data_IF_552993552470
#
_entry.id   IF_552993552470
#
_cell.length_a   1.000
_cell.length_b   1.000
_cell.length_c   1.000
_cell.angle_alpha   90.00
_cell.angle_beta   90.00
_cell.angle_gamma   90.00
#
_symmetry.space_group_name_H-M   'P 1'
#
loop_
_entity.id
_entity.type
_entity.pdbx_description
1 polymer ?
#
# COMPACT_ATOMS: atom_id res chain seq x y z
N UNK A 1 -12.09 -10.91 -8.55
CA UNK A 1 -13.13 -9.92 -8.44
C UNK A 1 -12.28 -8.43 -7.81
N UNK A 2 -12.40 -9.10 -6.03
CA UNK A 2 -11.61 -7.80 -5.35
C UNK A 2 -10.53 -6.93 -5.71
N UNK A 3 -9.01 -8.15 -6.43
CA UNK A 3 -8.48 -7.13 -7.16
C UNK A 3 -8.39 -6.02 -8.13
N UNK A 4 -8.95 -6.54 -8.67
CA UNK A 4 -9.12 -5.83 -9.89
C UNK A 4 -9.93 -4.16 -9.81
N UNK A 5 -11.06 -4.53 -8.81
CA UNK A 5 -11.81 -3.92 -8.10
C UNK A 5 -10.93 -2.44 -7.46
N UNK A 6 -10.07 -3.17 -6.46
CA UNK A 6 -9.52 -2.43 -5.34
C UNK A 6 -8.43 -1.38 -6.75
N UNK A 7 -7.50 -2.02 -7.27
CA UNK A 7 -6.65 -1.83 -8.16
C UNK A 7 -7.81 -0.49 -9.04
N UNK A 8 -8.70 -0.69 -9.54
CA UNK A 8 -9.42 0.51 -10.27
C UNK A 8 -9.87 1.45 -9.40
N UNK A 9 -10.24 1.13 -7.89
CA UNK A 9 -10.49 2.45 -7.04
C UNK A 9 -9.34 3.65 -7.24
N UNK A 10 -8.43 2.52 -6.49
CA UNK A 10 -6.68 3.19 -6.56
C UNK A 10 -6.76 4.05 -7.46
N UNK A 11 -6.30 3.72 -8.31
CA UNK A 11 -5.94 4.10 -9.66
C UNK A 11 -6.81 5.41 -10.01
N UNK A 12 -8.05 5.24 -9.90
CA UNK A 12 -9.31 6.42 -9.81
C UNK A 12 -9.12 7.62 -8.82
N UNK A 13 -8.33 7.61 -7.55
CA UNK A 13 -8.52 8.56 -6.51
C UNK A 13 -7.49 8.74 -6.30
N UNK A 14 -6.00 8.24 -6.98
CA UNK A 14 -4.83 8.86 -6.50
C UNK A 14 -4.43 10.03 -7.08
N UNK A 15 -4.23 10.77 -5.99
CA UNK A 15 -3.02 12.03 -6.26
C UNK A 15 -2.68 12.33 -7.84
N UNK A 16 -1.75 11.52 -7.97
CA UNK A 16 -1.01 10.96 -8.77
C UNK A 16 -0.84 9.60 -9.82
N UNK A 17 -2.55 9.95 -10.21
CA UNK A 17 -2.84 9.07 -11.24
C UNK A 17 -1.93 8.58 -12.32
N UNK A 18 -1.05 9.85 -13.28
CA UNK A 18 -0.64 9.24 -14.34
C UNK A 18 0.86 9.24 -14.35
N UNK A 19 1.43 8.84 -12.71
CA UNK A 19 2.96 8.57 -12.50
C UNK A 19 2.84 7.49 -12.02
N UNK A 20 4.30 7.35 -11.62
CA UNK A 20 4.87 5.90 -11.10
C UNK A 20 4.25 5.60 -9.93
N UNK A 21 3.89 6.35 -8.61
CA UNK A 21 3.44 6.47 -7.48
C UNK A 21 2.32 5.57 -7.46
N UNK A 22 1.66 6.00 -8.25
CA UNK A 22 0.12 4.36 -8.30
C UNK A 22 0.40 3.29 -7.91
N UNK A 23 1.72 2.76 -8.64
CA UNK A 23 2.49 1.63 -8.54
C UNK A 23 2.61 1.40 -6.92
N UNK A 24 2.78 2.09 -6.31
CA UNK A 24 3.20 1.96 -4.94
C UNK A 24 2.06 1.45 -4.18
N UNK A 25 1.29 2.69 -4.27
CA UNK A 25 -0.35 2.42 -3.45
C UNK A 25 -0.90 0.92 -3.78
N UNK A 26 -0.76 0.48 -4.94
CA UNK A 26 -1.08 -0.58 -5.76
C UNK A 26 -0.21 -1.79 -4.96
N UNK A 27 1.05 -1.53 -4.63
CA UNK A 27 1.86 -2.56 -4.34
C UNK A 27 1.36 -2.97 -2.58
N UNK A 28 0.78 -1.96 -1.86
CA UNK A 28 0.45 -1.81 -0.78
C UNK A 28 -0.96 -2.50 -0.82
N UNK A 29 -1.50 -2.24 -1.53
CA UNK A 29 -3.20 -3.09 -1.15
C UNK A 29 -3.18 -4.61 -1.38
N UNK A 30 -2.24 -4.67 -2.41
CA UNK A 30 -1.80 -6.20 -3.04
C UNK A 30 -1.20 -7.08 -1.68
N UNK A 31 -0.08 -6.48 -1.38
CA UNK A 31 0.26 -6.98 0.24
C UNK A 31 -0.90 -7.23 1.43
N UNK A 32 -2.10 -6.17 1.95
CA UNK A 32 -2.74 -5.94 2.43
C UNK A 32 -3.75 -7.25 2.18
N UNK A 33 -4.53 -7.19 0.45
CA UNK A 33 -5.26 -8.83 0.15
C UNK A 33 -4.36 -10.06 0.60
N UNK A 34 -3.09 -10.05 0.63
CA UNK A 34 -2.35 -11.10 0.91
C UNK A 34 -2.66 -11.50 2.04
N UNK A 35 -2.11 -10.58 3.09
CA UNK A 35 -2.74 -10.59 4.72
C UNK A 35 -3.75 -10.90 4.96
N UNK A 36 -4.90 -10.60 4.48
CA UNK A 36 -6.38 -11.23 4.69
C UNK A 36 -6.29 -12.54 4.11
N UNK A 37 -6.12 -12.61 3.30
CA UNK A 37 -5.88 -14.08 2.32
C UNK A 37 -5.31 -15.25 3.43
N UNK A 38 -3.67 -15.19 3.48
CA UNK A 38 -3.10 -15.87 4.55
C UNK A 38 -3.77 -15.73 6.09
N UNK A 39 -4.93 -14.79 6.49
CA UNK A 39 -5.09 -14.83 8.02
C UNK A 39 -4.16 -14.00 8.55
N UNK A 40 -3.28 -13.18 8.11
CA UNK A 40 -1.85 -12.35 8.93
C UNK A 40 -2.72 -10.87 9.40
N UNK A 41 -3.84 -10.83 8.37
CA UNK A 41 -4.38 -9.35 8.74
C UNK A 41 -4.45 -8.69 10.03
N UNK A 42 -4.14 -7.81 10.62
CA UNK A 42 -4.47 -7.10 12.18
C UNK A 42 -5.44 -6.53 12.25
N UNK A 43 -6.02 -6.37 10.95
CA UNK A 43 -7.16 -5.24 11.32
C UNK A 43 -8.41 -5.52 11.57
N UNK A 44 -9.44 -5.27 12.36
CA UNK A 44 -10.28 -5.42 12.92
C UNK A 44 -11.44 -4.57 11.81
N UNK A 45 -12.06 -4.69 10.89
CA UNK A 45 -12.84 -3.79 10.56
C UNK A 45 -14.37 -3.63 11.74
N UNK A 46 -14.91 -4.76 12.17
CA UNK A 46 -15.82 -4.90 12.93
C UNK A 46 -15.54 -6.43 14.04
N UNK A 47 -16.54 -6.29 14.69
CA UNK A 47 -16.49 -7.23 16.09
C UNK A 47 -16.92 -8.51 15.39
N UNK A 48 -17.19 -9.27 14.34
CA UNK A 48 -17.14 -10.09 13.72
C UNK A 48 -17.07 -10.41 11.98
N UNK A 49 -15.68 -10.95 12.35
CA UNK A 49 -15.04 -10.58 10.90
C UNK A 49 -15.23 -12.10 9.83
N UNK A 50 -16.64 -11.48 9.18
CA UNK A 50 -16.91 -12.35 8.17
C UNK A 50 -15.97 -12.99 7.16
N UNK A 51 -14.98 -11.80 6.33
CA UNK A 51 -14.07 -12.37 5.82
C UNK A 51 -13.58 -13.04 6.08
N UNK A 52 -12.79 -13.24 7.34
CA UNK A 52 -11.24 -13.99 7.95
C UNK A 52 -12.51 -15.47 8.06
N UNK A 53 -13.76 -15.17 8.97
CA UNK A 53 -14.55 -16.61 9.18
C UNK A 53 -14.97 -17.61 7.41
N UNK A 54 -15.31 -16.72 6.92
CA UNK A 54 -15.12 -17.03 5.13
C UNK A 54 -14.34 -17.56 4.62
N UNK A 55 -13.27 -17.06 4.97
CA UNK A 55 -11.83 -17.62 4.48
C UNK A 55 -11.51 -18.75 4.93
N UNK A 56 -11.76 -18.88 6.16
CA UNK A 56 -11.55 -20.12 6.73
C UNK A 56 -12.36 -21.59 6.40
N UNK A 57 -13.95 -21.50 5.98
CA UNK A 57 -14.49 -22.19 5.57
C UNK A 57 -14.44 -22.50 4.45
N UNK A 58 -13.90 -21.71 3.05
CA UNK A 58 -12.82 -22.01 1.86
C UNK A 58 -12.09 -22.68 2.26
N UNK A 59 -11.48 -22.39 2.66
CA UNK A 59 -9.98 -23.45 2.79
C UNK A 59 -9.80 -24.79 3.72
N UNK A 60 -10.94 -24.52 4.32
CA UNK A 60 -11.79 -26.22 5.00
C UNK A 60 -12.34 -27.04 4.02
N UNK A 61 -12.91 -26.26 2.56
CA UNK A 61 -13.21 -27.37 2.16
C UNK A 61 -11.86 -27.84 1.16
N UNK A 62 -11.21 -26.88 0.52
CA UNK A 62 -9.84 -27.28 -0.07
C UNK A 62 -9.10 -28.11 0.42
N UNK A 63 -8.79 -27.97 2.13
CA UNK A 63 -7.99 -29.04 2.72
C UNK A 63 -8.69 -30.24 3.13
N UNK A 64 -10.25 -30.92 2.98
CA UNK A 64 -10.92 -31.99 2.83
C UNK A 64 -10.79 -32.22 1.58
N UNK A 65 -10.84 -31.74 0.65
CA UNK A 65 -10.68 -31.70 -0.82
C UNK A 65 -8.83 -32.87 -0.74
N UNK A 66 -8.51 -32.03 -0.87
CA UNK A 66 -6.70 -32.52 -1.03
C UNK A 66 -6.60 -33.70 -0.41
N UNK A 67 -6.75 -33.42 0.98
CA UNK A 67 -7.17 -35.08 1.84
C UNK A 67 -7.48 -36.35 0.96
N UNK A 68 -9.05 -36.19 0.73
CA UNK A 68 -9.35 -37.04 -0.33
C UNK A 68 -8.95 -37.54 -1.30
N UNK A 69 -7.81 -36.21 -1.88
CA UNK A 69 -6.38 -37.03 -2.70
C UNK A 69 -5.48 -37.43 -2.11
N UNK A 70 -5.24 -37.66 -1.09
CA UNK A 70 -3.75 -38.37 -0.09
C UNK A 70 -2.88 -37.49 0.04
N UNK A 71 -3.09 -36.05 -0.59
CA UNK A 71 -2.48 -34.61 0.38
C UNK A 71 -2.14 -34.25 1.26
N UNK A 72 -1.43 -35.04 2.46
CA UNK A 72 -1.39 -34.53 3.40
C UNK A 72 -0.28 -33.85 4.15
N UNK A 73 0.39 -32.87 3.17
CA UNK A 73 1.53 -31.41 3.42
C UNK A 73 0.84 -30.90 4.40
N UNK A 74 -0.50 -30.52 4.51
CA UNK A 74 -1.14 -29.37 4.78
C UNK A 74 -1.90 -29.46 6.09
N UNK A 75 -1.69 -30.23 6.81
CA UNK A 75 -2.07 -30.94 8.40
C UNK A 75 -2.27 -29.90 9.18
N UNK A 76 -2.91 -29.41 9.64
CA UNK A 76 -3.10 -28.19 10.54
C UNK A 76 -3.92 -28.44 11.06
N UNK A 77 -3.59 -28.02 13.33
CA UNK A 77 -4.46 -28.67 13.97
C UNK A 77 -5.41 -27.65 14.50
N UNK A 78 -4.74 -26.18 14.13
CA UNK A 78 -5.33 -24.97 14.65
C UNK A 78 -6.53 -24.53 13.68
N UNK A 79 -7.04 -25.28 12.12
CA UNK A 79 -7.84 -25.12 11.19
C UNK A 79 -7.97 -23.67 10.95
N UNK A 80 -6.71 -23.21 10.91
CA UNK A 80 -6.86 -21.80 10.31
C UNK A 80 -6.20 -21.97 9.19
N UNK A 81 -5.43 -22.58 8.70
CA UNK A 81 -5.24 -23.77 7.90
C UNK A 81 -3.98 -22.72 7.15
N UNK A 82 -3.07 -22.36 8.00
CA UNK A 82 -1.63 -20.69 7.73
C UNK A 82 -0.86 -21.80 6.34
N UNK A 83 0.16 -22.40 6.94
CA UNK A 83 0.56 -23.41 5.47
C UNK A 83 -0.15 -23.78 4.44
N UNK A 84 -1.51 -23.97 3.90
CA UNK A 84 -2.25 -23.91 2.77
C UNK A 84 -2.60 -22.20 2.59
N UNK A 85 -2.98 -21.77 3.29
CA UNK A 85 -2.97 -20.40 2.93
C UNK A 85 -2.02 -19.85 2.22
N UNK A 86 -0.76 -19.63 2.52
CA UNK A 86 0.49 -19.63 2.27
C UNK A 86 1.02 -19.62 0.61
N UNK A 87 0.97 -21.46 0.65
CA UNK A 87 1.00 -22.15 -0.39
C UNK A 87 0.22 -21.29 -1.44
N UNK A 88 -1.02 -21.27 -1.36
CA UNK A 88 -1.98 -20.67 -2.27
C UNK A 88 -1.97 -19.32 -3.11
N UNK A 89 -1.77 -18.44 -1.93
CA UNK A 89 -1.02 -17.29 -2.12
C UNK A 89 0.04 -16.99 -3.18
N UNK A 90 1.00 -18.06 -2.94
CA UNK A 90 2.61 -17.79 -3.51
C UNK A 90 2.11 -18.43 -4.96
N UNK A 91 0.93 -19.63 -4.94
CA UNK A 91 0.63 -20.35 -6.31
C UNK A 91 -0.09 -19.23 -7.42
N UNK A 92 -0.68 -18.21 -6.42
CA UNK A 92 -1.55 -17.29 -7.20
C UNK A 92 -1.46 -15.58 -7.02
N UNK A 93 -0.40 -15.26 -6.70
CA UNK A 93 -0.17 -13.88 -6.34
C UNK A 93 0.38 -13.04 -7.73
N UNK A 94 0.69 -13.82 -8.76
CA UNK A 94 0.97 -13.35 -9.89
C UNK A 94 -0.81 -13.12 -10.80
N UNK A 95 -1.46 -13.98 -10.59
CA UNK A 95 -2.40 -13.59 -11.10
C UNK A 95 -3.28 -12.75 -10.55
N UNK A 96 -3.25 -12.58 -8.90
CA UNK A 96 -3.97 -11.46 -8.04
C UNK A 96 -3.58 -9.84 -8.92
N UNK A 97 -1.93 -10.25 -8.98
CA UNK A 97 -1.17 -8.78 -9.37
C UNK A 97 -1.71 -8.53 -10.64
N UNK A 98 -1.91 -9.37 -11.76
CA UNK A 98 -2.39 -8.72 -13.10
C UNK A 98 -4.03 -8.58 -13.13
N UNK A 99 -4.59 -9.26 -12.03
CA UNK A 99 -5.99 -8.81 -12.06
C UNK A 99 -5.73 -7.23 -11.20
N UNK A 100 -4.87 -6.90 -10.24
CA UNK A 100 -5.03 -5.39 -9.42
C UNK A 100 -4.59 -4.91 -10.26
N UNK A 101 -3.36 -4.99 -11.17
CA UNK A 101 -2.28 -3.57 -12.09
C UNK A 101 -3.79 -3.62 -13.49
N UNK A 102 -5.35 -4.47 -13.58
CA UNK A 102 -5.68 -4.44 -15.01
C UNK A 102 -5.85 -2.92 -15.69
N UNK A 103 -5.89 -1.86 -14.57
CA UNK A 103 -6.00 -0.61 -15.12
C UNK A 103 -4.92 0.51 -14.50
N UNK A 104 -4.08 0.00 -14.83
CA UNK A 104 -2.70 1.08 -14.25
C UNK A 104 -2.06 1.64 -15.67
N UNK A 105 -1.89 2.65 -15.58
CA UNK A 105 -1.47 3.61 -17.00
C UNK A 105 -0.27 2.94 -17.50
N UNK A 106 0.08 2.91 -18.92
CA UNK A 106 0.91 2.33 -19.46
C UNK A 106 2.02 2.68 -19.30
N UNK A 107 2.27 4.12 -18.83
CA UNK A 107 3.52 4.38 -18.61
C UNK A 107 3.68 4.62 -17.32
N UNK A 108 3.13 3.86 -16.38
CA UNK A 108 3.60 3.44 -14.80
C UNK A 108 4.48 2.78 -14.49
N UNK A 109 5.45 2.60 -14.00
CA UNK A 109 6.43 1.85 -14.04
C UNK A 109 7.06 1.88 -12.67
N UNK A 110 7.97 0.75 -11.69
CA UNK A 110 8.44 0.31 -10.66
C UNK A 110 9.81 1.31 -10.76
N UNK A 111 10.18 2.54 -9.66
CA UNK A 111 11.22 2.83 -9.18
C UNK A 111 11.69 2.65 -7.97
N UNK A 112 12.97 1.92 -8.20
CA UNK A 112 13.54 1.09 -6.47
C UNK A 112 14.94 2.26 -6.90
N UNK A 113 15.59 2.28 -5.65
CA UNK A 113 16.58 3.18 -4.90
C UNK A 113 17.14 1.99 -4.48
N UNK A 114 18.69 0.99 -4.64
CA UNK A 114 19.55 0.87 -3.75
C UNK A 114 20.57 1.76 -4.11
N UNK A 115 21.33 1.18 -2.43
CA UNK A 115 22.50 1.68 -1.68
C UNK A 115 23.50 0.56 -2.48
N UNK A 116 24.32 0.84 -3.42
CA UNK A 116 25.24 -0.47 -3.86
C UNK A 116 26.65 -0.11 -2.91
N UNK A 117 26.53 0.44 -2.10
CA UNK A 117 28.15 0.50 -1.36
C UNK A 117 29.07 1.94 -1.71
N UNK A 118 28.32 2.29 -3.14
CA UNK A 118 28.97 3.39 -3.74
C UNK A 118 28.46 4.53 -3.89
N UNK A 119 26.88 4.42 -4.08
CA UNK A 119 25.86 5.67 -3.65
C UNK A 119 24.58 4.74 -3.79
N UNK A 120 23.40 5.77 -4.08
CA UNK A 120 22.36 5.58 -4.35
C UNK A 120 22.37 5.37 -6.01
N UNK A 121 21.87 4.53 -6.49
CA UNK A 121 21.61 4.30 -7.58
C UNK A 121 20.21 3.80 -7.97
N UNK A 122 19.61 4.78 -8.62
CA UNK A 122 17.89 4.45 -9.17
C UNK A 122 17.72 3.94 -10.36
N UNK A 123 17.23 2.49 -9.93
CA UNK A 123 16.64 1.01 -11.27
C UNK A 123 15.60 1.35 -11.29
N UNK A 124 15.21 1.99 -12.59
CA UNK A 124 13.91 1.92 -13.29
C UNK A 124 13.75 0.24 -13.98
N UNK A 125 12.48 0.11 -13.59
CA UNK A 125 12.15 -1.02 -14.02
C UNK A 125 11.00 -0.82 -15.08
N UNK A 126 10.96 -0.70 -16.01
CA UNK A 126 10.37 -0.05 -17.46
C UNK A 126 9.42 -1.09 -17.52
N UNK A 127 8.79 -1.85 -17.19
CA UNK A 127 7.35 -2.46 -17.49
C UNK A 127 6.25 -1.89 -16.98
N UNK A 128 5.50 -1.19 -18.62
CA UNK A 128 4.31 -0.85 -18.70
C UNK A 128 3.19 -1.68 -17.14
N UNK A 129 1.98 -0.43 -17.15
CA UNK A 129 1.16 -0.95 -15.85
C UNK A 129 1.66 -1.66 -14.69
N UNK A 130 2.57 -0.83 -14.26
CA UNK A 130 3.42 -1.19 -12.87
C UNK A 130 4.07 -2.56 -13.00
N UNK A 131 4.14 -3.51 -14.18
CA UNK A 131 4.96 -4.59 -14.27
C UNK A 131 3.45 -5.70 -14.24
N UNK A 132 2.57 -5.44 -15.08
CA UNK A 132 1.00 -6.04 -14.98
C UNK A 132 1.56 -7.67 -15.17
N UNK A 133 2.71 -7.48 -16.74
CA UNK A 133 2.93 -9.17 -16.76
C UNK A 133 4.03 -9.54 -16.77
N UNK A 134 4.65 -9.61 -15.28
CA UNK A 134 5.67 -9.67 -14.89
C UNK A 134 5.35 -9.48 -13.25
N UNK A 135 6.33 -10.53 -12.77
CA UNK A 135 6.62 -10.94 -11.39
C UNK A 135 5.99 -9.95 -10.07
N UNK A 136 4.87 -9.97 -9.61
CA UNK A 136 4.65 -9.25 -8.48
C UNK A 136 5.82 -8.73 -7.61
N UNK A 137 5.27 -7.34 -7.06
CA UNK A 137 6.53 -6.75 -5.96
C UNK A 137 6.56 -7.62 -4.93
N UNK A 138 7.56 -7.49 -3.91
CA UNK A 138 7.87 -8.57 -3.21
C UNK A 138 7.08 -8.10 -1.73
N UNK A 139 6.55 -7.02 -1.70
CA UNK A 139 6.07 -6.00 -0.78
C UNK A 139 5.12 -6.87 0.32
N UNK A 140 4.23 -8.01 -0.46
CA UNK A 140 3.66 -9.16 0.59
C UNK A 140 4.68 -9.83 1.17
N UNK A 141 6.00 -9.82 1.29
CA UNK A 141 6.78 -10.66 2.05
C UNK A 141 6.99 -10.04 3.18
N UNK A 142 7.03 -8.61 3.33
CA UNK A 142 7.57 -7.80 4.44
C UNK A 142 6.30 -7.78 5.88
N UNK A 143 6.58 -7.91 6.80
CA UNK A 143 5.65 -7.81 7.91
C UNK A 143 4.05 -6.55 7.80
N UNK A 144 3.42 -6.60 8.08
CA UNK A 144 2.00 -5.65 7.85
C UNK A 144 2.37 -4.20 8.25
N UNK A 145 2.78 -4.71 9.99
CA UNK A 145 3.49 -3.31 10.72
C UNK A 145 4.29 -3.10 10.29
N UNK A 146 5.41 -3.13 9.25
CA UNK A 146 6.10 -2.39 8.98
C UNK A 146 6.31 -1.53 7.76
N UNK A 147 4.88 -2.49 7.09
CA UNK A 147 4.66 -1.35 5.69
C UNK A 147 3.31 -0.22 6.12
N UNK A 148 2.84 -0.41 6.97
CA UNK A 148 1.50 0.48 7.64
C UNK A 148 2.87 1.26 8.02
N UNK A 149 3.54 1.13 9.18
CA UNK A 149 4.48 2.31 9.44
C UNK A 149 5.38 3.02 8.34
N UNK A 150 5.78 2.39 7.38
CA UNK A 150 6.57 3.18 6.36
C UNK A 150 5.48 3.71 5.50
N UNK A 151 4.27 3.41 5.03
CA UNK A 151 3.17 4.32 4.35
C UNK A 151 2.60 5.07 5.43
N UNK A 152 2.31 4.97 6.91
CA UNK A 152 2.05 6.00 7.81
C UNK A 152 3.46 7.51 7.39
N UNK A 153 4.28 7.10 7.80
CA UNK A 153 5.38 7.82 7.28
C UNK A 153 5.40 8.92 6.06
N UNK A 154 5.52 8.30 5.18
CA UNK A 154 4.91 9.12 3.96
C UNK A 154 3.81 10.25 4.09
N UNK A 155 2.68 9.46 4.16
CA UNK A 155 1.63 10.26 4.43
C UNK A 155 1.96 11.31 5.45
N UNK A 156 2.41 11.59 6.91
CA UNK A 156 3.05 12.45 7.41
C UNK A 156 3.50 13.36 6.55
N UNK A 157 4.84 13.20 6.27
CA UNK A 157 5.56 14.05 5.31
C UNK A 157 4.97 14.62 4.17
N UNK A 158 3.55 14.07 3.21
CA UNK A 158 3.52 14.78 2.73
C UNK A 158 2.33 15.75 3.29
N UNK A 159 1.85 15.07 4.12
CA UNK A 159 0.52 16.40 5.14
C UNK A 159 1.31 17.16 5.59
N UNK A 160 2.49 17.22 6.18
CA UNK A 160 3.17 18.23 6.80
C UNK A 160 3.78 18.96 6.34
N UNK A 161 4.49 18.70 4.83
CA UNK A 161 4.73 19.56 3.52
C UNK A 161 3.82 20.64 3.07
N UNK A 162 2.61 19.86 3.13
CA UNK A 162 1.75 20.83 1.98
C UNK A 162 1.01 21.72 3.30
N UNK A 163 0.90 21.53 4.69
CA UNK A 163 0.47 22.56 5.97
C UNK A 163 1.88 23.46 5.56
N UNK A 164 3.32 23.48 5.69
CA UNK A 164 4.11 23.83 5.96
C UNK A 164 4.63 24.83 4.73
N UNK A 165 4.14 24.62 3.59
CA UNK A 165 3.64 25.32 1.68
C UNK A 165 2.21 26.33 2.40
N UNK A 166 1.41 25.77 2.86
CA UNK A 166 0.35 26.75 3.17
C UNK A 166 0.74 27.94 4.07
N UNK A 167 1.36 27.07 5.02
CA UNK A 167 1.56 28.36 6.10
C UNK A 167 2.95 29.62 5.50
N UNK A 168 3.53 28.63 5.04
CA UNK A 168 4.90 29.72 3.99
C UNK A 168 4.46 30.58 3.44
N UNK A 169 3.32 30.02 2.15
CA UNK A 169 2.29 31.55 1.47
C UNK A 169 1.25 32.47 2.03
N UNK A 170 0.48 31.85 3.63
CA UNK A 170 -0.15 32.75 3.79
C UNK A 170 0.85 33.69 4.74
N UNK A 171 1.94 33.35 5.21
CA UNK A 171 3.02 34.36 5.58
C UNK A 171 4.51 35.19 4.66
N UNK A 172 4.00 35.09 3.35
CA UNK A 172 5.47 35.64 2.54
C UNK A 172 5.73 36.50 2.59
N UNK A 173 4.56 37.66 2.78
CA UNK A 173 4.84 38.75 2.56
C UNK A 173 5.03 39.13 4.54
N UNK A 174 5.09 38.62 5.41
CA UNK A 174 5.39 38.66 6.70
C UNK A 174 7.04 38.72 7.21
N UNK A 175 7.44 39.52 7.72
CA UNK A 175 8.82 40.02 7.91
C UNK A 175 9.15 38.87 8.98
N UNK A 176 9.60 38.06 8.92
CA UNK A 176 9.65 37.18 9.88
C UNK A 176 11.30 37.42 10.60
N UNK A 177 11.43 38.01 11.29
CA UNK A 177 12.21 38.03 12.62
C UNK A 177 12.09 37.37 14.19
N UNK A 178 12.57 37.54 15.18
CA UNK A 178 12.33 37.03 16.17
C UNK A 178 10.85 37.12 17.12
N UNK A 179 9.89 38.13 15.99
CA UNK A 179 8.21 38.14 16.60
C UNK A 179 7.80 38.42 14.86
N UNK A 180 7.10 37.72 14.56
CA UNK A 180 6.17 38.49 13.07
C UNK A 180 5.43 39.93 13.87
N UNK A 181 6.40 40.42 12.76
CA UNK A 181 6.07 41.78 12.95
C UNK A 181 4.52 42.12 12.04
N UNK A 182 4.04 43.18 12.22
CA UNK A 182 2.93 43.24 11.20
C UNK A 182 3.97 44.32 10.15
N UNK A 183 2.94 44.14 8.57
CA UNK A 183 3.16 44.89 7.79
C UNK A 183 2.70 46.16 8.01
N UNK A 184 2.71 47.35 7.30
CA UNK A 184 2.02 48.60 7.38
C UNK A 184 0.91 48.88 7.34
N UNK A 185 -0.13 47.58 7.34
CA UNK A 185 -1.84 47.18 7.01
C UNK A 185 -2.14 46.89 8.18
N UNK A 186 -1.29 46.39 8.80
CA UNK A 186 -2.21 45.44 10.45
C UNK A 186 -2.47 44.16 10.68
N UNK A 187 -3.43 44.10 8.78
CA UNK A 187 -4.10 42.63 8.78
C UNK A 187 -3.70 41.09 8.17
N UNK A 188 -2.50 41.23 7.08
CA UNK A 188 -2.19 40.19 6.56
C UNK A 188 -1.19 39.04 7.30
N UNK A 189 -0.93 39.77 8.60
CA UNK A 189 0.63 39.02 9.48
C UNK A 189 -0.44 38.32 10.61
N UNK A 190 -1.76 38.46 11.01
CA UNK A 190 -2.12 38.28 12.09
C UNK A 190 -3.07 36.83 12.23
N UNK A 191 -2.69 35.96 11.31
CA UNK A 191 -3.43 34.37 11.35
C UNK A 191 -1.71 33.84 11.58
N UNK A 192 -0.83 34.34 10.98
CA UNK A 192 0.54 33.93 11.75
C UNK A 192 1.18 34.10 12.73
N UNK A 193 0.40 35.13 13.61
CA UNK A 193 0.85 34.96 15.14
C UNK A 193 0.13 34.11 15.60
N UNK A 194 -1.52 33.56 15.47
CA UNK A 194 -2.26 33.04 16.07
C UNK A 194 -2.05 31.64 16.20
N UNK A 195 -1.36 31.09 14.95
CA UNK A 195 -1.14 29.81 15.00
C UNK A 195 0.59 29.27 15.56
#
# INVERSE_FOLDING_TARGET
>A
VTAKYEGESIVAKHPHKDNSQVCIALARSFADIGDIVRGRDMFKPNTVDKVHEGLKVVFQKIYDDLKKKGINDYNDISGNYYKLREAWWTANRDQVWKAMTCVAPENAYFRKTEADGIGISSLILPYSKCGRDTDPPVVDYIPQRLRWMSEWSEYFCNVLNKEIDEMNNQCKDCEMSRRCNDDSEGGKCKKCKER
#
